data_IF_278750643496
#
_entry.id   IF_278750643496
#
_cell.length_a   1.000
_cell.length_b   1.000
_cell.length_c   1.000
_cell.angle_alpha   90.00
_cell.angle_beta   90.00
_cell.angle_gamma   90.00
#
_symmetry.space_group_name_H-M   'P 1'
#
loop_
_entity.id
_entity.type
_entity.pdbx_description
1 polymer ?
#
# COMPACT_ATOMS: atom_id res chain seq x y z
N UNK A 1 -52.57 3.55 -49.63
CA UNK A 1 -51.32 4.51 -49.28
C UNK A 1 -50.19 4.18 -49.12
N UNK A 2 -49.19 4.50 -50.07
CA UNK A 2 -47.71 4.42 -50.07
C UNK A 2 -46.95 5.43 -48.47
N UNK A 3 -46.87 4.85 -47.22
CA UNK A 3 -45.75 5.40 -46.09
C UNK A 3 -44.65 6.04 -46.71
N UNK A 4 -43.70 7.07 -47.51
CA UNK A 4 -42.43 7.26 -47.72
C UNK A 4 -41.71 6.99 -46.70
N UNK A 5 -40.61 6.52 -47.10
CA UNK A 5 -39.25 5.82 -46.10
C UNK A 5 -38.77 6.59 -45.76
N UNK A 6 -37.94 6.76 -43.98
CA UNK A 6 -37.34 7.55 -43.85
C UNK A 6 -36.02 8.24 -44.55
N UNK A 7 -36.29 9.33 -44.45
CA UNK A 7 -35.38 9.71 -45.33
C UNK A 7 -33.78 9.86 -44.21
N UNK A 8 -32.57 9.20 -44.25
CA UNK A 8 -31.03 9.15 -44.16
C UNK A 8 -31.08 10.56 -43.71
N UNK A 9 -30.52 10.65 -42.34
CA UNK A 9 -30.25 11.90 -41.72
C UNK A 9 -28.62 12.16 -42.03
N UNK A 10 -28.68 13.03 -43.41
CA UNK A 10 -27.33 13.55 -43.49
C UNK A 10 -26.88 14.39 -42.63
N UNK A 11 -25.41 13.78 -42.12
CA UNK A 11 -24.97 14.65 -40.55
C UNK A 11 -23.82 15.45 -41.87
N UNK A 12 -23.95 17.09 -41.17
CA UNK A 12 -22.93 17.78 -42.19
C UNK A 12 -21.95 17.85 -41.63
N UNK A 13 -20.96 17.95 -42.80
CA UNK A 13 -19.49 18.52 -42.68
C UNK A 13 -18.80 18.79 -41.11
N UNK A 14 -19.51 19.14 -40.83
CA UNK A 14 -18.95 20.08 -39.64
C UNK A 14 -19.26 18.99 -38.53
N UNK A 15 -20.07 18.48 -38.54
CA UNK A 15 -20.61 17.45 -37.50
C UNK A 15 -19.35 16.59 -37.66
N UNK A 16 -19.64 15.92 -38.59
CA UNK A 16 -18.71 14.85 -38.81
C UNK A 16 -17.14 15.17 -38.44
N UNK A 17 -17.03 16.17 -38.65
CA UNK A 17 -15.75 17.13 -37.96
C UNK A 17 -15.44 17.00 -36.65
N UNK A 18 -16.57 17.44 -36.20
CA UNK A 18 -16.37 17.65 -35.17
C UNK A 18 -16.64 16.64 -33.61
N UNK A 19 -17.32 15.99 -34.35
CA UNK A 19 -17.63 13.90 -33.78
C UNK A 19 -16.31 13.30 -33.85
N UNK A 20 -15.50 13.75 -34.88
CA UNK A 20 -13.77 12.96 -34.91
C UNK A 20 -12.72 13.95 -34.22
N UNK A 21 -13.40 14.68 -34.37
CA UNK A 21 -12.22 15.62 -33.71
C UNK A 21 -12.38 15.20 -31.55
N UNK A 22 -13.57 14.92 -31.28
CA UNK A 22 -13.95 14.45 -29.82
C UNK A 22 -13.47 13.10 -29.93
N UNK A 23 -13.74 12.13 -30.89
CA UNK A 23 -13.10 11.21 -30.42
C UNK A 23 -11.60 10.73 -30.61
N UNK A 24 -10.77 11.57 -31.33
CA UNK A 24 -9.41 11.77 -31.41
C UNK A 24 -8.81 12.08 -29.89
N UNK A 25 -9.54 13.16 -29.41
CA UNK A 25 -9.55 13.87 -27.78
C UNK A 25 -9.77 12.53 -27.20
N UNK A 26 -10.48 11.85 -27.06
CA UNK A 26 -10.93 10.90 -26.51
C UNK A 26 -9.73 9.96 -26.24
N UNK A 27 -9.34 9.53 -27.82
CA UNK A 27 -8.37 8.71 -27.82
C UNK A 27 -6.62 9.07 -26.67
N UNK A 28 -6.61 10.32 -27.15
CA UNK A 28 -5.58 10.72 -26.77
C UNK A 28 -5.69 10.93 -25.13
N UNK A 29 -6.73 10.56 -24.84
CA UNK A 29 -6.97 10.96 -23.05
C UNK A 29 -6.83 9.61 -22.88
N UNK A 30 -7.22 8.37 -23.57
CA UNK A 30 -7.27 7.29 -22.92
C UNK A 30 -5.56 6.63 -22.87
N UNK A 31 -4.71 7.14 -23.82
CA UNK A 31 -3.71 6.57 -24.43
C UNK A 31 -2.72 7.67 -23.26
N UNK A 32 -2.79 9.01 -22.85
CA UNK A 32 -2.43 9.66 -21.70
C UNK A 32 -2.31 8.70 -20.64
N UNK A 33 -3.83 8.13 -20.26
CA UNK A 33 -4.03 7.61 -18.71
C UNK A 33 -3.29 6.46 -19.04
N UNK A 34 -3.18 5.45 -20.17
CA UNK A 34 -2.51 3.98 -20.14
C UNK A 34 -0.98 4.53 -19.82
N UNK A 35 -0.67 5.52 -20.57
CA UNK A 35 0.82 5.67 -20.48
C UNK A 35 1.71 6.30 -18.80
N UNK A 36 0.72 6.81 -18.36
CA UNK A 36 1.08 8.03 -17.67
C UNK A 36 0.77 7.32 -15.95
N UNK A 37 -0.54 6.05 -15.95
CA UNK A 37 -0.84 5.90 -14.85
C UNK A 37 0.26 5.51 -13.87
N UNK A 38 1.66 4.42 -13.96
CA UNK A 38 2.52 4.16 -13.32
C UNK A 38 2.64 5.55 -12.25
N UNK A 39 3.25 6.99 -12.96
CA UNK A 39 3.91 8.39 -12.37
C UNK A 39 2.31 8.77 -11.80
N UNK A 40 0.82 7.97 -11.69
CA UNK A 40 -0.11 8.79 -11.23
C UNK A 40 -0.34 8.04 -10.08
N UNK A 41 0.08 6.53 -9.89
CA UNK A 41 0.14 5.70 -8.68
C UNK A 41 1.33 5.99 -7.66
N UNK A 42 2.14 5.66 -8.17
CA UNK A 42 3.73 5.62 -7.61
C UNK A 42 4.41 7.17 -7.79
N UNK A 43 4.65 8.00 -6.86
CA UNK A 43 5.68 9.31 -6.70
C UNK A 43 7.02 8.77 -5.81
N UNK A 44 7.74 8.67 -6.76
CA UNK A 44 9.42 8.31 -5.68
C UNK A 44 9.96 9.42 -5.47
N UNK A 45 10.59 9.27 -4.57
CA UNK A 45 10.82 10.42 -4.06
C UNK A 45 12.71 9.48 -2.65
N UNK A 46 13.76 10.37 -3.51
CA UNK A 46 15.17 10.01 -2.77
C UNK A 46 14.80 10.49 -1.53
N UNK A 47 16.03 9.88 -0.46
CA UNK A 47 16.24 10.61 0.79
C UNK A 47 16.78 11.73 0.63
N UNK A 48 16.28 13.08 1.86
CA UNK A 48 16.99 13.95 1.58
C UNK A 48 17.91 13.97 3.13
N UNK A 49 19.24 15.30 2.84
CA UNK A 49 19.72 14.83 4.33
C UNK A 49 19.25 14.94 5.60
N UNK A 50 17.72 15.50 6.07
CA UNK A 50 17.13 15.64 7.18
C UNK A 50 17.21 14.24 7.62
N UNK A 51 17.07 13.10 6.84
CA UNK A 51 17.07 11.99 7.29
C UNK A 51 18.60 11.45 7.65
N UNK A 52 19.52 11.96 7.57
CA UNK A 52 20.86 11.36 8.00
C UNK A 52 21.02 11.00 9.84
N UNK A 53 20.00 11.18 10.41
CA UNK A 53 19.86 10.36 11.80
C UNK A 53 18.62 10.13 12.30
N UNK A 54 17.81 10.21 11.49
CA UNK A 54 16.54 9.35 11.80
C UNK A 54 16.24 7.85 12.27
N UNK A 55 17.07 6.96 10.99
CA UNK A 55 17.44 5.63 12.05
C UNK A 55 18.22 5.57 13.82
N UNK A 56 17.02 5.00 14.15
CA UNK A 56 17.85 4.98 16.04
C UNK A 56 19.49 4.29 15.83
N UNK A 57 19.98 4.43 16.64
CA UNK A 57 21.36 4.15 17.02
C UNK A 57 21.79 2.70 16.60
N UNK A 58 20.69 1.84 17.24
CA UNK A 58 20.55 0.33 16.78
C UNK A 58 19.93 -0.61 15.76
N UNK A 59 19.45 0.86 15.14
CA UNK A 59 19.19 0.57 13.45
C UNK A 59 19.92 0.21 12.35
N UNK A 60 19.70 -0.56 11.48
CA UNK A 60 20.36 -1.17 10.52
C UNK A 60 20.11 -0.71 9.05
N UNK A 61 21.05 -0.60 8.71
CA UNK A 61 20.53 -0.84 6.70
C UNK A 61 20.60 -1.84 6.34
N UNK A 62 19.90 -2.17 5.53
CA UNK A 62 20.38 -4.04 5.12
C UNK A 62 19.99 -3.74 3.77
N UNK A 63 21.24 -3.88 3.03
CA UNK A 63 21.33 -3.54 1.32
C UNK A 63 21.00 -4.99 0.96
N UNK A 64 20.35 -5.15 -0.11
CA UNK A 64 20.32 -6.35 -1.01
C UNK A 64 20.21 -6.17 -2.96
N UNK A 65 20.58 -7.11 -3.86
CA UNK A 65 20.66 -6.99 -4.74
C UNK A 65 19.72 -7.48 -6.12
N UNK A 66 18.84 -7.43 -6.73
CA UNK A 66 17.46 -7.70 -7.31
C UNK A 66 17.87 -7.63 -8.89
N UNK A 67 17.19 -8.09 -9.85
CA UNK A 67 17.55 -8.42 -11.22
C UNK A 67 17.18 -6.50 -11.92
N UNK A 68 16.11 -5.86 -11.10
CA UNK A 68 16.06 -4.69 -11.46
C UNK A 68 16.83 -3.62 -10.41
N UNK A 69 18.00 -4.17 -10.14
CA UNK A 69 18.70 -2.92 -9.01
C UNK A 69 18.84 -3.17 -7.45
N UNK A 70 19.72 -2.49 -6.89
CA UNK A 70 19.76 -2.49 -5.53
C UNK A 70 18.92 -1.91 -5.03
N UNK A 71 18.54 -2.49 -3.42
CA UNK A 71 17.33 -2.37 -2.83
C UNK A 71 17.79 -1.85 -1.49
N UNK A 72 17.08 -1.57 -0.54
CA UNK A 72 17.48 -0.98 0.96
C UNK A 72 16.23 -1.28 2.03
N UNK A 73 16.41 -1.69 2.69
CA UNK A 73 15.46 -1.59 4.04
C UNK A 73 15.93 -1.31 4.99
N UNK A 74 15.44 -1.35 6.08
CA UNK A 74 15.70 -1.00 7.64
C UNK A 74 15.61 -1.63 8.79
N UNK A 75 16.07 -1.85 9.26
CA UNK A 75 15.94 -2.95 10.70
C UNK A 75 16.24 -2.36 12.09
N UNK A 76 15.14 -2.33 13.01
CA UNK A 76 15.53 -1.80 13.94
C UNK A 76 14.91 -2.86 14.93
N UNK A 77 16.12 -3.40 15.44
CA UNK A 77 16.36 -4.79 16.34
C UNK A 77 15.32 -4.75 17.73
N UNK A 78 14.64 -5.59 18.23
CA UNK A 78 14.56 -5.51 19.98
C UNK A 78 15.36 -4.82 20.91
N UNK A 79 15.10 -4.55 21.72
CA UNK A 79 16.06 -4.02 22.82
C UNK A 79 17.15 -4.35 23.13
N UNK A 80 16.12 -5.74 23.47
CA UNK A 80 16.93 -7.06 24.58
C UNK A 80 17.59 -7.59 22.60
N UNK A 81 18.81 -7.23 22.63
CA UNK A 81 19.93 -8.01 21.29
C UNK A 81 19.91 -9.33 21.18
N UNK A 82 19.50 -10.20 22.61
CA UNK A 82 19.96 -11.53 22.66
C UNK A 82 19.24 -12.55 22.39
N UNK A 83 17.88 -12.24 22.23
CA UNK A 83 16.80 -12.96 21.94
C UNK A 83 15.93 -12.52 20.35
N UNK A 84 15.06 -13.62 19.99
CA UNK A 84 14.54 -13.25 18.70
C UNK A 84 13.23 -12.72 18.70
N UNK A 85 13.17 -11.61 18.22
CA UNK A 85 11.49 -10.47 18.96
C UNK A 85 10.12 -11.66 18.77
N UNK A 86 9.34 -10.80 19.63
CA UNK A 86 8.23 -11.42 19.96
C UNK A 86 7.34 -11.17 18.69
N UNK A 87 7.45 -10.09 18.03
CA UNK A 87 6.92 -9.94 17.07
C UNK A 87 8.05 -8.97 15.81
N UNK A 88 7.84 -9.48 14.73
CA UNK A 88 8.66 -8.31 13.77
C UNK A 88 7.55 -7.83 12.58
N UNK A 89 7.62 -6.71 13.07
CA UNK A 89 6.96 -5.56 12.14
C UNK A 89 7.08 -5.32 11.12
N UNK A 90 6.73 -5.37 9.95
CA UNK A 90 6.96 -4.92 8.40
C UNK A 90 6.56 -4.06 8.06
N UNK A 91 6.76 -2.76 7.98
CA UNK A 91 5.97 -1.50 8.08
C UNK A 91 6.36 -1.50 5.81
N UNK A 92 4.99 -0.39 5.78
CA UNK A 92 4.99 -0.04 4.63
C UNK A 92 4.55 1.06 4.27
N UNK A 93 5.13 2.02 3.62
CA UNK A 93 4.39 3.75 3.44
C UNK A 93 3.49 4.02 2.50
N UNK A 94 3.11 5.02 2.21
CA UNK A 94 2.25 5.67 1.16
C UNK A 94 3.09 5.80 0.15
N UNK A 95 2.12 6.63 -1.09
CA UNK A 95 3.18 6.34 -2.23
C UNK A 95 3.84 7.40 -2.54
N UNK A 96 4.13 8.46 -1.63
CA UNK A 96 4.89 9.79 -1.71
C UNK A 96 5.75 9.76 0.04
N UNK A 97 5.54 8.57 0.83
CA UNK A 97 6.86 8.40 2.15
C UNK A 97 7.74 7.16 1.70
N UNK A 98 8.36 7.71 2.48
CA UNK A 98 9.48 6.84 2.36
C UNK A 98 9.85 5.83 3.98
N UNK A 99 10.24 4.48 3.57
CA UNK A 99 10.63 3.57 5.05
C UNK A 99 10.83 4.52 6.58
N UNK A 100 11.93 5.06 6.59
CA UNK A 100 12.42 5.46 7.97
C UNK A 100 10.92 7.24 8.34
N UNK A 101 10.22 6.88 7.38
CA UNK A 101 9.11 8.11 7.97
C UNK A 101 8.26 7.46 8.87
N UNK A 102 8.15 5.97 8.99
CA UNK A 102 7.89 5.03 10.28
C UNK A 102 8.18 5.55 11.59
N UNK A 103 9.90 5.96 11.59
CA UNK A 103 10.31 6.34 12.69
C UNK A 103 9.56 7.25 13.53
N UNK A 104 8.99 8.12 13.65
CA UNK A 104 8.39 8.76 13.83
C UNK A 104 7.07 8.24 14.40
N UNK A 105 6.27 7.19 13.65
CA UNK A 105 4.98 7.01 14.02
C UNK A 105 5.50 5.75 15.05
N UNK A 106 6.80 5.40 15.17
CA UNK A 106 6.95 3.74 15.73
C UNK A 106 7.82 5.00 17.14
N UNK A 107 8.22 6.36 17.34
CA UNK A 107 8.52 6.80 18.07
C UNK A 107 7.66 6.44 19.36
N UNK A 108 8.31 5.97 20.54
CA UNK A 108 7.90 5.93 22.07
C UNK A 108 7.12 5.11 21.93
N UNK A 109 6.77 3.38 21.28
CA UNK A 109 6.58 2.09 21.11
C UNK A 109 7.01 1.42 22.30
N UNK A 110 5.84 1.06 22.90
CA UNK A 110 6.26 0.39 24.54
C UNK A 110 6.94 -1.11 24.67
N UNK A 111 6.63 -1.88 23.35
CA UNK A 111 7.25 -3.22 23.65
C UNK A 111 8.73 -2.95 23.31
N UNK A 112 9.62 -3.34 23.95
CA UNK A 112 11.01 -3.62 23.91
C UNK A 112 11.16 -4.79 23.35
N UNK A 113 10.45 -6.23 23.06
CA UNK A 113 10.47 -7.25 22.50
C UNK A 113 9.96 -7.20 20.81
N UNK A 114 9.46 -6.14 20.67
CA UNK A 114 9.12 -6.24 19.35
C UNK A 114 10.38 -5.58 18.00
N UNK A 115 10.12 -6.13 17.29
CA UNK A 115 11.47 -5.70 16.06
C UNK A 115 10.52 -4.74 14.76
N UNK A 116 11.40 -4.52 13.76
CA UNK A 116 10.83 -3.61 12.90
C UNK A 116 11.81 -3.40 11.59
N UNK A 117 10.83 -4.27 10.33
CA UNK A 117 11.57 -4.15 9.25
C UNK A 117 11.15 -3.19 8.07
N UNK A 118 11.82 -1.46 8.05
CA UNK A 118 10.64 -0.61 7.35
C UNK A 118 11.20 -0.73 5.83
N UNK A 119 10.26 -1.14 4.42
CA UNK A 119 11.12 -1.43 3.60
C UNK A 119 10.30 -0.10 2.83
N UNK A 120 11.45 0.09 1.90
CA UNK A 120 11.42 0.99 0.72
C UNK A 120 10.89 0.28 -0.57
N UNK A 121 10.30 1.28 -1.35
CA UNK A 121 9.83 0.36 -2.57
C UNK A 121 11.06 0.95 -4.10
N UNK A 122 10.99 0.10 -5.11
CA UNK A 122 11.74 0.01 -6.14
C UNK A 122 10.97 1.76 -6.49
N UNK A 123 12.23 2.31 -6.58
CA UNK A 123 12.44 3.80 -6.96
C UNK A 123 12.39 4.55 -5.78
N UNK A 124 12.09 4.25 -4.58
CA UNK A 124 11.86 4.92 -3.50
C UNK A 124 13.37 4.89 -2.67
N UNK A 125 13.78 6.48 -1.78
CA UNK A 125 14.65 6.56 -1.13
C UNK A 125 16.24 6.45 -2.30
N UNK A 126 16.81 5.18 -1.19
CA UNK A 126 17.63 4.74 -1.83
C UNK A 126 17.97 3.19 -3.25
N UNK A 127 16.57 2.73 -3.18
CA UNK A 127 16.30 2.00 -4.49
C UNK A 127 16.00 2.17 -5.75
N UNK A 128 16.84 1.25 -6.51
CA UNK A 128 16.69 1.62 -7.67
C UNK A 128 15.79 0.57 -8.61
N UNK A 129 15.31 0.71 -9.62
CA UNK A 129 14.49 -0.26 -10.43
C UNK A 129 12.89 1.16 -10.64
N UNK A 130 11.56 0.64 -11.02
CA UNK A 130 10.35 0.82 -10.74
C UNK A 130 9.92 0.07 -9.97
N UNK A 131 9.22 0.82 -9.18
CA UNK A 131 7.78 0.91 -8.35
C UNK A 131 6.50 -0.05 -9.46
N UNK A 132 6.68 -1.46 -9.48
CA UNK A 132 5.38 -1.99 -9.64
C UNK A 132 5.44 -3.21 -8.87
N UNK A 133 4.08 -3.81 -8.31
CA UNK A 133 3.15 -5.10 -7.89
C UNK A 133 4.38 -6.16 -7.62
N UNK A 134 4.59 -6.45 -9.28
CA UNK A 134 6.11 -7.50 -9.05
C UNK A 134 7.04 -7.26 -8.51
N UNK A 135 7.50 -6.03 -8.65
CA UNK A 135 8.93 -5.62 -7.96
C UNK A 135 8.93 -5.24 -6.20
N UNK A 136 7.90 -5.01 -6.02
CA UNK A 136 7.38 -4.65 -4.74
C UNK A 136 7.34 -5.85 -3.60
N UNK A 137 6.66 -6.85 -4.54
CA UNK A 137 7.18 -8.04 -3.89
C UNK A 137 8.02 -8.86 -3.89
N UNK A 138 8.91 -9.26 -4.60
CA UNK A 138 9.90 -9.28 -4.85
C UNK A 138 10.70 -8.81 -4.10
N UNK A 139 10.81 -7.19 -3.74
CA UNK A 139 11.73 -6.80 -2.84
C UNK A 139 11.20 -6.89 -1.37
N UNK A 140 10.17 -6.80 -0.91
CA UNK A 140 9.75 -7.14 0.46
C UNK A 140 10.05 -8.69 0.95
N UNK A 141 9.83 -9.46 -0.15
CA UNK A 141 10.05 -11.09 0.50
C UNK A 141 11.72 -11.26 0.17
N UNK A 142 12.47 -10.33 -0.27
CA UNK A 142 14.04 -10.55 -0.24
C UNK A 142 14.23 -9.88 0.92
N UNK A 143 13.73 -8.16 1.31
CA UNK A 143 14.23 -8.01 2.60
C UNK A 143 14.16 -8.75 3.84
N UNK A 144 12.97 -9.71 3.71
CA UNK A 144 12.53 -10.59 4.91
C UNK A 144 13.57 -11.75 4.71
N UNK A 145 14.20 -12.11 3.61
CA UNK A 145 14.76 -13.33 3.71
C UNK A 145 16.35 -12.67 3.91
N UNK A 146 16.73 -11.40 3.85
CA UNK A 146 17.79 -11.11 3.88
C UNK A 146 18.07 -11.10 5.86
N UNK A 147 17.07 -10.66 6.26
CA UNK A 147 16.97 -10.17 7.59
C UNK A 147 17.14 -11.97 8.51
N UNK A 148 16.28 -12.63 8.26
CA UNK A 148 16.28 -13.97 8.37
C UNK A 148 17.39 -14.48 8.44
N UNK A 149 18.84 -14.71 7.20
CA UNK A 149 19.89 -15.31 7.00
C UNK A 149 20.39 -14.18 7.99
N UNK A 150 20.72 -12.49 8.54
CA UNK A 150 21.46 -11.69 9.20
C UNK A 150 20.80 -12.55 10.92
N UNK A 151 19.55 -12.87 11.11
CA UNK A 151 19.66 -13.25 12.70
C UNK A 151 19.85 -14.86 12.37
N UNK A 152 20.30 -15.29 11.56
CA UNK A 152 20.70 -16.61 11.62
C UNK A 152 19.20 -17.74 11.73
N UNK A 153 18.34 -17.80 11.07
CA UNK A 153 17.37 -18.07 11.11
C UNK A 153 16.50 -18.23 9.84
N UNK A 154 15.74 -19.68 10.08
CA UNK A 154 14.54 -19.77 8.31
C UNK A 154 13.77 -18.59 8.49
N UNK A 155 12.63 -18.96 7.33
CA UNK A 155 11.26 -18.20 7.26
C UNK A 155 10.87 -18.65 8.10
N UNK A 156 10.17 -20.52 8.43
CA UNK A 156 9.77 -20.70 9.57
C UNK A 156 9.97 -20.25 10.63
N UNK A 157 11.22 -19.79 11.13
CA UNK A 157 11.61 -19.44 12.64
C UNK A 157 10.53 -18.03 12.59
N UNK A 158 10.66 -17.36 11.53
CA UNK A 158 10.24 -16.25 11.52
C UNK A 158 8.48 -16.11 11.35
N UNK A 159 8.38 -16.71 10.75
CA UNK A 159 6.47 -16.93 10.59
C UNK A 159 5.48 -16.97 11.66
N UNK A 160 5.90 -17.69 12.64
CA UNK A 160 4.61 -16.82 13.81
C UNK A 160 4.85 -16.11 14.80
N UNK A 161 5.81 -15.26 14.13
CA UNK A 161 5.95 -13.42 14.80
C UNK A 161 5.51 -12.55 13.51
N UNK A 162 5.55 -12.84 12.25
CA UNK A 162 5.74 -11.77 11.64
C UNK A 162 3.96 -10.91 11.54
N UNK A 163 4.13 -9.35 11.79
CA UNK A 163 3.10 -8.77 11.81
C UNK A 163 3.08 -7.70 10.16
N UNK A 164 2.08 -6.70 9.92
CA UNK A 164 2.40 -6.02 8.84
C UNK A 164 1.37 -4.89 9.63
N UNK A 165 1.99 -3.41 9.08
CA UNK A 165 1.50 -2.32 9.15
C UNK A 165 1.94 -1.53 7.64
N UNK A 166 0.74 -0.76 7.28
CA UNK A 166 0.95 -0.02 6.49
C UNK A 166 -0.31 1.28 6.21
N UNK A 167 0.13 2.92 5.79
CA UNK A 167 -0.66 3.59 5.09
C UNK A 167 -0.84 3.84 3.64
N UNK A 168 -2.25 3.80 3.18
CA UNK A 168 -2.52 4.51 2.03
C UNK A 168 -1.95 3.14 0.84
N UNK A 169 -1.62 3.35 0.10
CA UNK A 169 -0.84 2.66 -0.69
C UNK A 169 0.01 1.32 0.31
N UNK A 170 0.69 1.87 1.03
CA UNK A 170 1.04 0.87 2.22
C UNK A 170 0.40 -0.17 2.68
N UNK A 171 -0.98 0.05 3.02
CA UNK A 171 -2.06 -0.85 3.39
C UNK A 171 -2.12 -2.02 2.68
N UNK A 172 -2.31 -1.45 0.92
CA UNK A 172 -2.58 -2.71 0.19
C UNK A 172 -0.99 -3.56 -0.15
N UNK A 173 0.03 -3.15 -0.10
CA UNK A 173 1.37 -3.41 0.31
C UNK A 173 1.48 -4.71 1.42
N UNK A 174 0.80 -3.49 2.05
CA UNK A 174 1.02 -4.64 3.79
C UNK A 174 0.02 -5.81 3.95
N UNK A 175 -1.28 -5.92 2.81
CA UNK A 175 -2.20 -6.89 2.74
C UNK A 175 -1.84 -8.07 2.01
N UNK A 176 -1.24 -7.41 0.92
CA UNK A 176 -0.68 -8.56 -0.37
C UNK A 176 0.56 -9.28 0.21
N UNK A 177 1.40 -8.72 1.17
CA UNK A 177 2.37 -8.95 1.56
C UNK A 177 1.96 -10.30 2.83
N UNK A 178 0.71 -9.65 4.02
CA UNK A 178 0.48 -10.64 4.52
C UNK A 178 -0.83 -11.96 4.01
N UNK A 179 -0.96 -11.64 2.33
CA UNK A 179 -1.42 -12.85 2.19
C UNK A 179 -0.88 -13.56 1.39
N UNK A 180 0.15 -13.17 1.29
CA UNK A 180 1.65 -14.39 0.80
C UNK A 180 2.11 -15.20 1.82
N UNK A 181 1.99 -14.47 3.25
CA UNK A 181 2.91 -14.84 4.48
C UNK A 181 1.96 -15.08 5.27
N UNK A 182 2.60 -15.90 6.56
CA UNK A 182 1.84 -16.41 7.67
C UNK A 182 1.93 -15.62 8.53
N UNK A 183 0.65 -14.40 8.52
CA UNK A 183 0.99 -13.31 9.72
C UNK A 183 0.19 -13.19 10.59
N UNK A 184 0.40 -13.06 11.27
CA UNK A 184 -0.28 -13.10 12.56
C UNK A 184 -1.50 -11.83 13.20
N UNK A 185 -0.54 -10.23 12.59
CA UNK A 185 -1.36 -9.27 12.67
C UNK A 185 -1.15 -8.78 11.67
N UNK A 186 -2.23 -7.45 11.02
CA UNK A 186 -1.95 -6.44 9.85
C UNK A 186 -2.81 -5.52 10.84
N UNK A 187 -2.40 -4.28 10.27
CA UNK A 187 -2.71 -2.88 10.50
C UNK A 187 -2.71 -2.43 9.47
N UNK A 188 -3.98 -1.76 8.31
CA UNK A 188 -4.85 -1.44 7.75
C UNK A 188 -4.76 0.40 7.85
N UNK A 189 -3.62 1.49 7.38
CA UNK A 189 -4.69 2.68 7.52
C UNK A 189 -4.82 2.98 6.25
N UNK A 190 -5.92 3.66 6.45
CA UNK A 190 -6.74 4.28 5.07
C UNK A 190 -6.86 3.25 4.07
N UNK A 191 -7.12 2.06 4.15
CA UNK A 191 -7.03 1.17 2.96
C UNK A 191 -8.01 1.60 1.91
N UNK A 192 -7.85 1.72 0.71
CA UNK A 192 -8.95 1.27 0.03
C UNK A 192 -9.39 -0.11 -0.45
N UNK A 193 -10.52 -0.58 -0.96
CA UNK A 193 -11.35 -1.84 -1.43
C UNK A 193 -10.62 -2.60 -2.55
N UNK A 194 -10.25 -1.62 -3.56
CA UNK A 194 -9.33 -2.07 -4.51
C UNK A 194 -8.37 -0.93 -5.11
N UNK A 195 -7.62 -0.63 -5.88
CA UNK A 195 -7.10 0.07 -6.66
C UNK A 195 -7.58 0.78 -7.50
N UNK A 196 -8.70 -0.05 -8.04
CA UNK A 196 -9.30 0.07 -9.57
C UNK A 196 -10.21 1.21 -8.75
N UNK A 197 -11.17 0.37 -7.78
CA UNK A 197 -12.48 1.28 -7.59
C UNK A 197 -11.82 2.77 -6.75
N UNK A 198 -10.71 2.77 -6.65
CA UNK A 198 -10.37 4.25 -5.79
C UNK A 198 -9.61 4.82 -6.84
N UNK A 199 -9.28 4.56 -8.10
CA UNK A 199 -8.82 5.48 -9.30
C UNK A 199 -10.50 5.48 -10.29
N UNK A 200 -11.41 4.49 -9.77
CA UNK A 200 -12.72 5.12 -10.69
C UNK A 200 -13.43 6.26 -9.66
N UNK A 201 -13.19 6.43 -8.69
CA UNK A 201 -13.32 8.02 -7.75
C UNK A 201 -12.91 8.77 -8.45
N UNK A 202 -11.10 9.05 -8.96
CA UNK A 202 -10.86 10.06 -9.41
C UNK A 202 -11.15 10.05 -11.08
N UNK A 203 -11.07 9.64 -11.82
CA UNK A 203 -11.29 9.30 -13.56
C UNK A 203 -12.03 8.66 -14.03
N UNK A 204 -13.50 8.20 -13.04
CA UNK A 204 -14.43 7.41 -13.26
C UNK A 204 -14.43 5.98 -13.95
N UNK A 205 -15.81 5.41 -13.66
CA UNK A 205 -15.39 3.75 -13.84
C UNK A 205 -15.28 3.41 -14.91
N UNK A 206 -15.34 3.67 -16.46
CA UNK A 206 -14.93 3.62 -17.20
C UNK A 206 -13.68 3.35 -17.87
N UNK A 207 -12.97 4.61 -17.29
CA UNK A 207 -11.74 4.45 -17.39
C UNK A 207 -10.40 3.94 -16.53
N UNK A 208 -11.20 3.75 -15.18
CA UNK A 208 -10.13 2.67 -14.47
C UNK A 208 -9.53 1.42 -14.75
N UNK A 209 -10.81 0.62 -15.74
CA UNK A 209 -10.36 -0.74 -16.35
C UNK A 209 -9.15 -0.61 -16.97
N UNK A 210 -8.49 0.50 -17.58
CA UNK A 210 -7.88 0.78 -18.03
C UNK A 210 -5.89 0.64 -17.34
N UNK A 211 -6.19 0.43 -15.93
CA UNK A 211 -5.33 0.00 -14.81
C UNK A 211 -4.62 -1.37 -15.51
N UNK A 212 -3.57 -1.30 -15.44
CA UNK A 212 -2.53 -2.87 -15.70
C UNK A 212 -2.46 -3.35 -14.18
N UNK A 213 -2.31 -2.54 -13.35
CA UNK A 213 -1.67 -3.31 -11.94
C UNK A 213 -2.72 -2.75 -10.88
N UNK A 214 -3.14 -3.56 -10.38
CA UNK A 214 -4.77 -3.12 -9.24
C UNK A 214 -4.27 -4.10 -8.35
N UNK A 215 -4.05 -3.70 -7.12
CA UNK A 215 -4.73 -4.16 -5.62
C UNK A 215 -5.77 -4.33 -5.31
N UNK A 216 -5.78 -5.97 -4.68
CA UNK A 216 -7.50 -6.18 -4.58
C UNK A 216 -7.08 -7.36 -3.09
N UNK A 217 -7.76 -5.50 -2.31
CA UNK A 217 -7.44 -5.75 -0.78
C UNK A 217 -8.48 -6.93 -0.48
N UNK A 218 -9.86 -7.09 -0.67
CA UNK A 218 -10.92 -8.36 -0.90
C UNK A 218 -10.03 -9.25 -1.04
N UNK A 219 -9.36 -9.58 -2.21
CA UNK A 219 -8.75 -10.93 -2.41
C UNK A 219 -7.55 -11.50 -1.12
N UNK A 220 -7.26 -9.95 -1.43
CA UNK A 220 -5.73 -9.92 -0.03
C UNK A 220 -6.29 -10.49 1.20
N UNK A 221 -7.07 -10.12 1.87
CA UNK A 221 -8.07 -10.43 2.86
C UNK A 221 -8.02 -11.98 3.16
N UNK A 222 -9.08 -12.06 1.79
CA UNK A 222 -9.70 -13.53 1.62
C UNK A 222 -8.07 -14.62 1.80
N UNK A 223 -7.61 -14.23 1.71
CA UNK A 223 -5.95 -15.11 1.74
C UNK A 223 -5.58 -15.43 2.44
N UNK A 224 -5.17 -14.15 3.66
CA UNK A 224 -4.78 -14.42 4.58
C UNK A 224 -5.50 -14.91 5.71
N UNK A 225 -7.09 -14.85 5.64
CA UNK A 225 -8.05 -15.33 6.73
C UNK A 225 -7.53 -16.80 6.37
N UNK A 226 -7.40 -17.40 4.99
CA UNK A 226 -7.63 -18.61 4.55
C UNK A 226 -6.11 -19.27 4.98
N UNK A 227 -5.32 -18.65 5.26
CA UNK A 227 -3.49 -18.85 5.66
C UNK A 227 -3.26 -19.18 6.71
N UNK A 228 -3.86 -17.90 7.87
CA UNK A 228 -4.21 -18.06 9.26
C UNK A 228 -5.10 -17.94 10.04
N UNK A 229 -6.67 -18.32 9.91
CA UNK A 229 -8.01 -18.44 10.74
C UNK A 229 -7.51 -17.23 11.79
N UNK A 230 -6.19 -17.42 12.37
CA UNK A 230 -6.51 -16.86 13.83
C UNK A 230 -5.47 -15.10 13.70
N UNK A 231 -5.36 -14.78 12.39
CA UNK A 231 -4.83 -13.45 11.98
C UNK A 231 -5.52 -12.81 12.40
N UNK A 232 -5.46 -11.35 13.36
CA UNK A 232 -6.39 -9.92 13.22
C UNK A 232 -5.84 -9.46 12.63
N UNK A 233 -6.52 -8.22 12.43
CA UNK A 233 -6.58 -7.41 11.00
C UNK A 233 -7.23 -6.04 12.02
N UNK A 234 -6.54 -4.87 11.75
CA UNK A 234 -7.61 -3.81 12.36
C UNK A 234 -7.48 -2.61 10.86
N UNK A 235 -8.30 -1.88 11.14
CA UNK A 235 -8.68 -0.78 10.26
C UNK A 235 -8.36 0.04 10.60
N UNK A 236 -7.88 1.23 10.64
CA UNK A 236 -7.78 2.95 11.30
C UNK A 236 -8.38 3.75 9.74
N UNK A 237 -9.20 4.57 9.97
CA UNK A 237 -10.18 5.24 8.97
C UNK A 237 -10.41 6.95 9.28
N UNK A 238 -9.49 7.66 8.93
CA UNK A 238 -10.04 9.45 9.16
C UNK A 238 -11.64 9.47 8.33
N UNK A 239 -12.64 9.59 9.44
CA UNK A 239 -13.67 10.25 8.42
C UNK A 239 -14.25 11.41 7.81
N UNK A 240 -13.11 12.12 7.30
CA UNK A 240 -12.74 13.50 6.71
C UNK A 240 -11.51 13.20 5.51
N UNK A 241 -10.91 11.89 5.54
CA UNK A 241 -10.59 11.59 3.90
C UNK A 241 -10.65 11.49 2.90
N UNK A 242 -10.41 12.54 1.85
CA UNK A 242 -10.80 12.70 0.81
C UNK A 242 -9.76 12.48 -0.38
N UNK A 243 -9.15 11.27 -0.08
CA UNK A 243 -7.96 10.89 -0.52
C UNK A 243 -8.10 9.22 -0.69
N UNK A 244 -8.55 8.67 -0.30
CA UNK A 244 -9.32 7.29 0.00
C UNK A 244 -10.47 7.66 0.91
N UNK A 245 -11.74 7.48 1.04
CA UNK A 245 -12.81 7.63 0.87
C UNK A 245 -13.53 6.70 2.34
N UNK A 246 -13.38 7.16 3.59
CA UNK A 246 -13.44 6.30 4.56
C UNK A 246 -14.65 5.12 3.89
N UNK A 247 -15.62 5.40 3.22
CA UNK A 247 -16.46 3.95 2.80
C UNK A 247 -16.12 2.54 2.43
N UNK A 248 -14.76 3.12 1.91
CA UNK A 248 -13.66 1.67 1.58
C UNK A 248 -13.10 0.77 2.76
N UNK A 249 -13.00 1.88 3.96
CA UNK A 249 -12.67 0.92 5.23
C UNK A 249 -13.55 0.13 5.44
N UNK A 250 -14.79 1.05 5.68
CA UNK A 250 -16.06 0.23 5.97
C UNK A 250 -16.63 -0.81 5.41
N UNK A 251 -16.46 -0.68 4.42
CA UNK A 251 -16.89 -1.85 3.20
C UNK A 251 -15.87 -2.92 3.23
N UNK A 252 -14.89 -2.99 3.76
CA UNK A 252 -13.68 -3.92 3.60
C UNK A 252 -14.25 -4.72 5.07
N UNK A 253 -14.26 -4.04 6.24
CA UNK A 253 -14.76 -4.25 7.82
C UNK A 253 -16.49 -4.95 7.66
N UNK A 254 -17.22 -4.41 6.85
CA UNK A 254 -18.70 -5.14 6.71
C UNK A 254 -18.30 -6.25 6.02
N UNK A 255 -17.88 -6.42 4.83
CA UNK A 255 -17.52 -7.57 4.22
C UNK A 255 -16.77 -9.16 4.40
N UNK A 256 -16.16 -8.51 5.51
CA UNK A 256 -15.20 -9.03 6.56
C UNK A 256 -15.54 -9.02 8.37
N UNK A 257 -16.38 -9.40 9.10
CA UNK A 257 -16.61 -8.95 9.84
C UNK A 257 -15.81 -9.13 11.32
N UNK A 258 -14.40 -9.96 10.97
CA UNK A 258 -13.61 -10.29 12.04
C UNK A 258 -12.81 -9.41 11.85
N UNK A 259 -12.79 -8.08 10.92
CA UNK A 259 -11.85 -6.76 11.16
C UNK A 259 -12.35 -6.25 12.24
N UNK A 260 -11.21 -5.38 13.13
CA UNK A 260 -11.84 -4.37 13.79
C UNK A 260 -11.38 -3.04 13.01
N UNK A 261 -12.51 -2.26 12.93
CA UNK A 261 -12.91 -1.21 12.28
C UNK A 261 -12.54 -0.38 13.50
N UNK A 262 -11.84 1.15 13.04
CA UNK A 262 -11.56 2.38 13.98
C UNK A 262 -11.66 3.42 13.27
N UNK A 263 -12.96 4.34 13.10
CA UNK A 263 -13.07 5.71 12.51
C UNK A 263 -12.46 6.66 13.12
N UNK A 264 -11.36 7.15 12.81
CA UNK A 264 -10.94 8.61 13.65
C UNK A 264 -11.91 10.07 13.16
N UNK A 265 -12.87 10.36 14.12
CA UNK A 265 -13.20 11.35 13.89
C UNK A 265 -12.67 12.18 13.21
N UNK A 266 -13.07 13.12 12.57
CA UNK A 266 -12.91 14.96 11.61
C UNK A 266 -10.75 14.23 11.18
N UNK A 267 -10.17 13.21 11.38
CA UNK A 267 -9.38 12.97 10.50
C UNK A 267 -8.87 12.94 9.33
N UNK A 268 -7.92 13.77 8.56
CA UNK A 268 -7.97 13.53 7.04
C UNK A 268 -6.56 12.50 6.63
N UNK A 269 -6.63 12.28 5.47
CA UNK A 269 -5.22 10.84 5.24
C UNK A 269 -4.42 10.94 5.93
N UNK A 270 -3.57 11.85 6.26
CA UNK A 270 -2.36 11.40 6.70
C UNK A 270 -2.39 11.83 8.17
N UNK A 271 -3.31 12.54 8.85
CA UNK A 271 -4.04 13.23 9.92
C UNK A 271 -4.26 12.35 10.91
N UNK A 272 -5.03 10.57 9.93
CA UNK A 272 -5.53 9.28 10.85
C UNK A 272 -3.64 9.30 11.69
N UNK A 273 -2.98 9.27 11.11
CA UNK A 273 -1.33 8.99 11.33
C UNK A 273 -0.88 9.23 13.01
N UNK A 274 -1.40 10.43 13.40
CA UNK A 274 -1.14 11.08 14.42
C UNK A 274 -2.32 11.00 15.45
N UNK A 275 -3.56 11.26 14.76
CA UNK A 275 -4.73 11.63 15.52
C UNK A 275 -5.31 9.88 16.18
N UNK A 276 -4.88 8.67 15.37
CA UNK A 276 -5.03 7.69 16.11
C UNK A 276 -3.80 7.08 16.12
N UNK A 277 -2.84 7.30 16.61
CA UNK A 277 -1.32 6.93 17.13
C UNK A 277 -1.89 6.41 18.30
N UNK A 278 -2.06 7.05 19.42
CA UNK A 278 -1.77 5.90 20.64
C UNK A 278 -2.98 4.90 20.08
N UNK A 279 -4.11 4.69 20.00
CA UNK A 279 -5.01 3.72 19.47
C UNK A 279 -4.01 2.26 18.61
N UNK A 280 -3.51 2.91 17.68
CA UNK A 280 -2.50 2.03 16.45
C UNK A 280 -1.47 1.54 17.07
N UNK A 281 -0.51 2.28 18.13
CA UNK A 281 0.40 1.56 19.13
C UNK A 281 -0.32 0.65 19.91
N UNK A 282 -1.41 1.26 21.00
CA UNK A 282 -1.93 0.06 21.52
C UNK A 282 -2.73 -1.28 20.93
N UNK A 283 -3.19 -0.97 19.67
CA UNK A 283 -3.75 -2.51 19.21
C UNK A 283 -2.28 -3.22 18.56
N UNK A 284 -1.40 -2.92 18.14
CA UNK A 284 0.26 -3.17 17.92
C UNK A 284 0.30 -4.10 19.06
N UNK A 285 0.46 -3.56 20.46
CA UNK A 285 1.17 -4.18 21.15
C UNK A 285 0.19 -5.07 22.23
N UNK A 286 -1.13 -5.31 21.80
CA UNK A 286 -1.82 -6.34 22.36
C UNK A 286 -2.34 -7.22 21.84
#
# INVERSE_FOLDING_TARGET
MHQPAPRPIRLTRAVVCALVAIGLGFLGLVALIYFKQHSMIYHPRPYDPSYAQVLPANGEEISYTLPFGKQTAFYIPARDNGRLPARLWIAFCGNGSLALDWTTILAGYPNSDDAFLLVDYPSYGKCQGYATIANMRASSDAALDMLAKRLGLSGEDLDPRLCTIGHSLGSAVALDFAARHRIQRVVAISPFTTLREEAACIIGGPLSHLLIESYDNRSSITEIRKRNPEAKIAIFHGTDDKVIPVRMGRELAREFPFIEFFAVDGANHVGVLSEAHDKIIHWMNN
#
